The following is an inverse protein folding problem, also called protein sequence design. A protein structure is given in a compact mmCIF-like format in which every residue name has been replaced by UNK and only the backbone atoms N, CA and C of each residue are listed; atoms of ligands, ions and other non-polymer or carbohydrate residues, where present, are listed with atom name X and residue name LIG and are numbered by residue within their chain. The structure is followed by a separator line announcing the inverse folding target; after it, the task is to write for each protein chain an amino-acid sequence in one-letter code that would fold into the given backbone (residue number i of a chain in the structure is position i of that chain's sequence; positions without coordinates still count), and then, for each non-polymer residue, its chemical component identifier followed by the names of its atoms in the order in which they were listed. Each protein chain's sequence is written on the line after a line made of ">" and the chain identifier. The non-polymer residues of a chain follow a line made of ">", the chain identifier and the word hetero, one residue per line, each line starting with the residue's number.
data_IF_744179766954
#
_entry.id   IF_744179766954
#
_cell.length_a   1.000
_cell.length_b   1.000
_cell.length_c   1.000
_cell.angle_alpha   90.00
_cell.angle_beta   90.00
_cell.angle_gamma   90.00
#
_symmetry.space_group_name_H-M   'P 1'
#
loop_
_entity.id
_entity.type
_entity.pdbx_description
1 polymer ?
#
# COMPACT_ATOMS: atom_id res chain seq x y z
N UNK A 1 -26.15 -16.15 73.95
CA UNK A 1 -25.47 -14.55 72.92
C UNK A 1 -25.64 -15.61 70.88
N UNK A 2 -25.82 -16.64 71.22
CA UNK A 2 -25.62 -18.05 69.64
C UNK A 2 -27.13 -17.41 68.97
N UNK A 3 -27.99 -17.16 69.61
CA UNK A 3 -29.38 -17.16 69.09
C UNK A 3 -29.84 -16.08 68.63
N UNK A 4 -28.93 -14.76 69.05
CA UNK A 4 -29.33 -13.53 68.65
C UNK A 4 -28.64 -13.18 67.02
N UNK A 5 -27.69 -13.59 67.08
CA UNK A 5 -26.70 -13.58 65.59
C UNK A 5 -27.06 -14.67 64.61
N UNK A 6 -28.34 -16.09 64.95
CA UNK A 6 -29.17 -16.56 64.23
C UNK A 6 -29.92 -15.93 63.59
N UNK A 7 -30.94 -15.26 64.29
CA UNK A 7 -32.16 -14.58 63.90
C UNK A 7 -31.78 -13.31 62.88
N UNK A 8 -30.86 -12.39 63.29
CA UNK A 8 -29.90 -11.34 62.24
C UNK A 8 -29.56 -11.73 61.05
N UNK A 9 -28.75 -13.12 61.24
CA UNK A 9 -28.84 -13.76 59.77
C UNK A 9 -29.29 -14.12 58.85
N UNK A 10 -30.61 -14.36 59.46
CA UNK A 10 -31.82 -14.91 58.47
C UNK A 10 -32.71 -13.65 58.35
N UNK A 11 -32.93 -12.44 59.04
CA UNK A 11 -33.60 -11.04 58.39
C UNK A 11 -32.87 -10.94 57.20
N UNK A 12 -31.45 -10.74 57.71
CA UNK A 12 -30.39 -10.00 56.49
C UNK A 12 -30.39 -10.63 55.17
N UNK A 13 -31.04 -12.48 55.08
CA UNK A 13 -30.73 -13.27 54.21
C UNK A 13 -32.13 -13.25 53.47
N UNK A 14 -33.32 -12.74 53.92
CA UNK A 14 -34.39 -12.41 53.14
C UNK A 14 -34.73 -11.46 52.90
N UNK A 15 -34.09 -10.18 53.70
CA UNK A 15 -33.71 -8.90 52.90
C UNK A 15 -33.01 -8.72 51.53
N UNK A 16 -31.88 -9.66 51.51
CA UNK A 16 -30.89 -9.65 50.31
C UNK A 16 -31.74 -10.07 49.31
N UNK A 17 -32.23 -11.27 49.52
CA UNK A 17 -33.34 -12.22 48.23
C UNK A 17 -34.75 -11.17 47.67
N UNK A 18 -35.71 -10.83 48.91
CA UNK A 18 -36.55 -9.76 48.10
C UNK A 18 -35.48 -8.68 47.25
N UNK A 19 -34.74 -7.73 47.75
CA UNK A 19 -34.06 -6.81 46.75
C UNK A 19 -33.73 -7.44 45.78
N UNK A 20 -33.06 -8.65 45.41
CA UNK A 20 -32.63 -9.37 44.13
C UNK A 20 -33.64 -9.73 43.04
N UNK A 21 -34.86 -10.05 43.97
CA UNK A 21 -35.71 -10.32 43.06
C UNK A 21 -36.92 -8.98 42.76
N UNK A 22 -37.09 -8.42 43.38
CA UNK A 22 -37.28 -6.63 42.96
C UNK A 22 -36.56 -5.81 41.97
N UNK A 23 -35.60 -6.41 42.25
CA UNK A 23 -34.20 -5.30 40.92
C UNK A 23 -34.77 -6.45 39.27
N UNK A 24 -34.27 -8.14 39.90
CA UNK A 24 -34.99 -8.66 38.91
C UNK A 24 -36.59 -8.39 37.58
N UNK A 25 -37.25 -7.91 38.41
CA UNK A 25 -38.46 -7.60 38.12
C UNK A 25 -38.76 -6.12 37.54
N UNK A 26 -37.62 -5.55 37.89
CA UNK A 26 -37.50 -4.11 37.45
C UNK A 26 -36.33 -4.20 36.16
N UNK A 27 -35.54 -4.97 36.19
CA UNK A 27 -34.65 -4.87 34.93
C UNK A 27 -34.79 -4.83 34.08
N UNK A 28 -34.24 -4.78 32.50
CA UNK A 28 -34.22 -5.02 31.55
C UNK A 28 -33.33 -6.01 30.91
N UNK A 29 -32.75 -6.58 31.85
CA UNK A 29 -31.90 -8.09 31.76
C UNK A 29 -33.23 -9.10 31.50
N UNK A 30 -32.75 -9.52 29.83
CA UNK A 30 -34.24 -10.65 30.24
C UNK A 30 -33.77 -12.04 30.10
N UNK A 31 -34.55 -12.57 30.72
CA UNK A 31 -34.15 -14.21 31.43
C UNK A 31 -33.87 -14.13 33.01
N UNK A 32 -33.76 -12.72 33.81
CA UNK A 32 -32.99 -12.84 34.94
C UNK A 32 -33.94 -12.66 36.05
N UNK A 33 -35.00 -12.29 35.23
CA UNK A 33 -36.51 -12.18 36.36
C UNK A 33 -36.51 -13.78 36.34
N UNK A 34 -36.71 -14.86 35.35
CA UNK A 34 -37.40 -16.19 35.74
C UNK A 34 -35.81 -17.08 36.76
N UNK A 35 -34.60 -16.75 36.72
CA UNK A 35 -33.74 -16.93 37.69
C UNK A 35 -33.88 -16.50 39.07
N UNK A 36 -34.41 -15.59 39.46
CA UNK A 36 -34.80 -14.57 40.80
C UNK A 36 -36.01 -14.83 41.17
N UNK A 37 -36.89 -15.37 40.53
CA UNK A 37 -38.31 -16.40 40.78
C UNK A 37 -38.00 -17.32 41.72
N UNK A 38 -38.10 -17.18 42.96
CA UNK A 38 -38.50 -18.31 43.79
C UNK A 38 -39.77 -19.49 43.75
N UNK A 39 -40.80 -18.68 43.32
CA UNK A 39 -41.86 -19.71 42.93
C UNK A 39 -41.72 -20.98 42.37
N UNK A 40 -40.72 -21.10 41.54
CA UNK A 40 -40.61 -21.87 40.45
C UNK A 40 -39.06 -22.84 40.78
N UNK A 41 -39.84 -24.13 40.15
CA UNK A 41 -38.72 -25.60 40.68
C UNK A 41 -37.20 -24.91 40.37
N UNK A 42 -36.14 -25.55 40.90
CA UNK A 42 -35.05 -25.59 41.09
C UNK A 42 -34.45 -25.64 39.83
N UNK A 43 -34.61 -26.96 38.71
CA UNK A 43 -34.27 -27.18 37.10
C UNK A 43 -34.53 -25.61 36.12
N UNK A 44 -36.02 -25.33 36.90
CA UNK A 44 -36.49 -24.19 36.08
C UNK A 44 -35.51 -23.12 35.61
N UNK A 45 -35.16 -23.02 37.07
CA UNK A 45 -34.19 -21.77 37.26
C UNK A 45 -32.53 -21.99 36.61
N UNK A 46 -31.94 -23.35 36.93
CA UNK A 46 -30.75 -23.83 36.64
C UNK A 46 -30.85 -23.89 34.80
N UNK A 47 -32.06 -24.59 34.25
CA UNK A 47 -32.05 -23.84 32.60
C UNK A 47 -31.88 -22.44 32.27
N UNK A 48 -32.83 -22.01 32.95
CA UNK A 48 -32.78 -20.00 32.46
C UNK A 48 -31.68 -19.89 33.08
N UNK A 49 -30.48 -19.89 33.76
CA UNK A 49 -29.29 -19.56 34.50
C UNK A 49 -27.82 -19.97 33.18
N UNK A 50 -28.21 -21.49 32.36
CA UNK A 50 -27.31 -21.77 31.88
C UNK A 50 -27.42 -20.88 30.75
N UNK A 51 -29.01 -20.94 30.06
CA UNK A 51 -28.96 -20.56 28.95
C UNK A 51 -28.61 -18.76 28.95
N UNK A 52 -28.88 -17.76 30.55
CA UNK A 52 -28.27 -16.64 29.98
C UNK A 52 -26.44 -16.62 30.39
N UNK A 53 -26.39 -17.87 30.78
CA UNK A 53 -24.25 -17.71 30.90
C UNK A 53 -23.95 -18.43 29.37
N UNK A 54 -24.89 -19.02 28.64
CA UNK A 54 -24.47 -19.09 27.19
C UNK A 54 -24.75 -17.85 26.42
N UNK A 55 -25.55 -17.25 26.51
CA UNK A 55 -25.89 -15.82 25.82
C UNK A 55 -24.92 -15.07 25.94
N UNK A 56 -24.35 -14.55 27.36
CA UNK A 56 -23.45 -14.05 27.89
C UNK A 56 -22.49 -14.39 27.14
N UNK A 57 -21.67 -15.51 27.48
CA UNK A 57 -20.52 -16.08 26.85
C UNK A 57 -20.49 -15.91 25.65
N UNK A 58 -21.70 -16.04 24.44
CA UNK A 58 -21.26 -15.84 22.97
C UNK A 58 -21.53 -14.18 22.98
N UNK A 59 -22.36 -13.12 23.67
CA UNK A 59 -21.96 -11.93 23.78
C UNK A 59 -20.19 -11.67 23.90
N UNK A 60 -19.38 -12.09 24.98
CA UNK A 60 -18.32 -11.59 25.15
C UNK A 60 -17.43 -12.15 24.05
N UNK A 61 -17.67 -12.99 23.57
CA UNK A 61 -17.09 -13.57 22.55
C UNK A 61 -17.39 -12.71 21.00
N UNK A 62 -18.10 -12.85 20.69
CA UNK A 62 -18.71 -11.78 19.21
C UNK A 62 -17.99 -9.81 19.28
N UNK A 63 -18.16 -9.84 20.63
CA UNK A 63 -17.25 -8.63 21.40
C UNK A 63 -16.14 -8.84 20.50
N UNK A 64 -15.40 -9.51 21.62
CA UNK A 64 -13.80 -9.66 20.95
C UNK A 64 -13.63 -9.95 19.53
N UNK A 65 -14.26 -11.20 18.91
CA UNK A 65 -14.10 -11.30 17.73
C UNK A 65 -14.18 -9.87 16.79
N UNK A 66 -14.93 -8.94 17.03
CA UNK A 66 -15.11 -7.88 16.29
C UNK A 66 -14.66 -6.49 16.96
N UNK A 67 -13.91 -6.85 17.79
CA UNK A 67 -12.78 -5.57 18.59
C UNK A 67 -11.99 -6.17 17.61
N UNK A 68 -10.76 -7.21 18.04
CA UNK A 68 -10.11 -7.56 17.15
C UNK A 68 -9.55 -7.40 15.66
N UNK A 69 -11.16 -7.74 15.12
CA UNK A 69 -11.20 -7.68 13.32
C UNK A 69 -10.98 -5.74 12.71
N UNK A 70 -12.05 -5.10 14.39
CA UNK A 70 -11.86 -3.89 13.47
C UNK A 70 -10.17 -3.24 13.90
N UNK A 71 -9.54 -3.65 15.11
CA UNK A 71 -8.07 -3.17 15.59
C UNK A 71 -7.10 -3.60 14.47
N UNK A 72 -7.48 -4.92 13.44
CA UNK A 72 -6.95 -5.52 12.22
C UNK A 72 -6.81 -4.31 11.12
N UNK A 73 -7.98 -3.33 10.86
CA UNK A 73 -7.62 -2.17 9.90
C UNK A 73 -7.65 -2.85 8.54
N UNK A 74 -8.85 -3.99 7.96
CA UNK A 74 -9.17 -5.19 7.02
C UNK A 74 -10.03 -3.70 5.86
N UNK A 75 -8.88 -3.89 4.81
CA UNK A 75 -9.68 -2.73 3.46
C UNK A 75 -10.07 -3.76 2.84
N UNK A 76 -11.38 -3.23 2.31
CA UNK A 76 -11.88 -3.75 1.12
C UNK A 76 -11.65 -2.54 0.23
N UNK A 77 -10.84 -3.57 -1.23
CA UNK A 77 -10.57 -2.28 -2.32
C UNK A 77 -11.87 -3.15 -3.59
N UNK A 78 -12.28 -1.57 -3.50
CA UNK A 78 -12.91 -1.47 -5.43
C UNK A 78 -12.59 -1.61 -6.54
N UNK A 79 -12.61 -2.25 -7.20
CA UNK A 79 -11.87 -2.41 -8.44
C UNK A 79 -13.45 -1.72 -10.00
N UNK A 80 -13.29 -0.58 -10.29
CA UNK A 80 -13.96 -0.22 -11.59
C UNK A 80 -13.41 0.29 -12.77
N UNK A 81 -13.78 -0.18 -14.05
CA UNK A 81 -13.34 0.51 -14.82
C UNK A 81 -13.85 1.67 -15.54
N UNK A 82 -13.37 2.71 -15.69
CA UNK A 82 -14.31 4.07 -16.36
C UNK A 82 -13.28 4.07 -17.76
N UNK A 83 -14.47 3.82 -18.48
CA UNK A 83 -13.91 4.08 -20.42
C UNK A 83 -14.14 5.95 -20.90
N UNK A 84 -12.94 6.59 -20.58
CA UNK A 84 -12.54 7.98 -20.93
C UNK A 84 -12.36 8.34 -22.39
N UNK A 85 -13.03 9.06 -23.17
CA UNK A 85 -12.61 9.56 -24.54
C UNK A 85 -11.23 10.19 -24.45
N UNK A 86 -11.13 11.01 -23.82
CA UNK A 86 -9.80 11.75 -23.49
C UNK A 86 -8.46 10.84 -22.15
N UNK A 87 -7.58 10.50 -22.66
CA UNK A 87 -6.90 10.28 -21.72
C UNK A 87 -5.21 10.96 -21.71
N UNK A 88 -4.80 11.52 -20.56
CA UNK A 88 -3.22 12.09 -20.81
C UNK A 88 -2.37 10.91 -21.19
N UNK A 89 -1.84 10.85 -21.92
CA UNK A 89 -0.43 9.95 -22.69
C UNK A 89 0.62 10.12 -21.51
N UNK A 90 1.50 8.93 -20.84
CA UNK A 90 1.90 9.69 -20.21
C UNK A 90 3.51 10.29 -20.64
N UNK A 91 4.46 10.10 -19.51
CA UNK A 91 5.88 10.85 -20.09
C UNK A 91 6.49 9.15 -20.67
N UNK A 92 7.64 9.11 -21.89
CA UNK A 92 7.85 7.97 -21.98
C UNK A 92 9.43 8.23 -21.88
N UNK A 93 10.01 7.78 -21.33
CA UNK A 93 11.59 7.14 -21.53
C UNK A 93 11.97 6.44 -21.77
N UNK A 94 12.83 6.83 -22.75
CA UNK A 94 14.00 5.72 -24.01
C UNK A 94 15.34 5.96 -23.62
N UNK A 95 15.93 4.65 -23.21
CA UNK A 95 17.36 4.53 -22.64
C UNK A 95 17.72 3.93 -23.65
N UNK A 96 19.33 4.18 -24.41
CA UNK A 96 19.76 3.02 -24.60
C UNK A 96 20.68 1.87 -23.50
N UNK A 97 20.56 0.71 -23.94
CA UNK A 97 20.83 -0.30 -23.04
C UNK A 97 22.48 -0.42 -22.44
N UNK A 98 23.10 -0.08 -23.33
CA UNK A 98 24.05 0.69 -23.57
C UNK A 98 24.71 2.09 -23.01
N UNK A 99 24.90 2.12 -21.64
CA UNK A 99 24.96 3.66 -20.91
C UNK A 99 26.16 4.27 -21.76
N UNK A 100 27.10 3.43 -22.42
CA UNK A 100 28.14 4.27 -22.42
C UNK A 100 28.31 4.20 -24.21
N UNK A 101 29.06 4.96 -24.93
CA UNK A 101 28.97 5.02 -26.02
C UNK A 101 30.75 5.22 -26.18
N UNK A 102 31.04 3.73 -27.03
CA UNK A 102 32.43 3.33 -27.06
C UNK A 102 33.30 4.22 -27.37
N UNK A 103 33.36 4.60 -28.85
CA UNK A 103 33.92 5.49 -29.29
C UNK A 103 34.56 6.89 -28.58
N UNK A 104 33.55 7.49 -27.85
CA UNK A 104 33.41 8.54 -27.16
C UNK A 104 34.09 8.00 -25.66
N UNK A 105 33.96 6.95 -25.23
CA UNK A 105 34.72 6.22 -24.06
C UNK A 105 36.49 5.83 -23.99
N UNK A 106 36.12 5.52 -25.61
CA UNK A 106 37.99 5.28 -26.06
C UNK A 106 38.71 6.87 -26.32
N UNK A 107 38.04 7.95 -27.11
CA UNK A 107 38.42 9.45 -27.33
C UNK A 107 38.76 9.71 -25.99
N UNK A 108 38.11 9.96 -24.88
CA UNK A 108 38.73 9.92 -22.99
C UNK A 108 39.42 8.92 -22.51
N UNK A 109 39.88 8.06 -23.43
CA UNK A 109 40.69 7.18 -22.50
C UNK A 109 40.36 6.33 -21.47
N UNK A 110 38.71 6.18 -21.02
CA UNK A 110 38.53 5.73 -20.35
C UNK A 110 37.53 4.06 -20.55
N UNK A 111 37.56 3.82 -21.65
CA UNK A 111 37.20 2.59 -22.41
C UNK A 111 37.72 1.44 -21.06
N UNK A 112 38.99 0.71 -21.29
CA UNK A 112 39.11 0.67 -20.26
C UNK A 112 39.27 0.37 -18.79
N UNK A 113 39.24 1.43 -18.08
CA UNK A 113 37.88 1.37 -16.61
C UNK A 113 36.69 1.07 -16.77
N UNK A 114 36.15 1.97 -17.96
CA UNK A 114 34.88 0.87 -18.05
C UNK A 114 34.02 -0.59 -18.02
N UNK A 115 35.16 -1.04 -19.04
CA UNK A 115 35.55 -2.58 -19.17
C UNK A 115 35.76 -3.14 -18.22
N UNK A 116 36.48 -2.52 -16.54
CA UNK A 116 37.29 -3.10 -15.94
C UNK A 116 35.90 -3.15 -14.71
N UNK A 117 35.08 -2.15 -14.99
CA UNK A 117 33.96 -1.96 -14.22
C UNK A 117 32.88 -3.05 -14.11
N UNK A 118 32.58 -3.13 -15.67
CA UNK A 118 31.39 -4.00 -15.82
C UNK A 118 31.79 -6.04 -15.84
N UNK A 119 33.26 -6.00 -16.04
CA UNK A 119 34.03 -7.62 -16.17
C UNK A 119 34.09 -7.90 -14.63
N UNK A 120 34.56 -7.20 -13.77
CA UNK A 120 35.08 -7.37 -12.20
C UNK A 120 33.63 -6.70 -11.29
N UNK A 121 32.64 -6.15 -11.87
CA UNK A 121 31.42 -6.14 -10.97
C UNK A 121 32.24 -4.60 -9.57
N UNK A 122 33.34 -4.12 -9.85
CA UNK A 122 33.80 -3.41 -9.04
C UNK A 122 33.14 -1.73 -9.32
N UNK A 123 33.09 -1.29 -8.26
CA UNK A 123 32.97 -0.22 -7.84
C UNK A 123 33.59 1.22 -8.85
N UNK A 124 33.24 2.35 -8.64
CA UNK A 124 34.21 3.55 -9.55
C UNK A 124 34.86 3.91 -8.18
N UNK A 125 34.72 3.78 -7.34
CA UNK A 125 35.40 4.68 -6.60
C UNK A 125 36.78 3.23 -6.13
N UNK A 126 36.41 2.26 -6.47
CA UNK A 126 37.86 0.93 -6.31
C UNK A 126 38.68 1.63 -6.92
N UNK A 127 38.11 1.62 -8.30
CA UNK A 127 39.16 1.89 -9.85
C UNK A 127 39.87 3.09 -9.74
N UNK A 128 39.30 4.31 -8.93
CA UNK A 128 39.63 5.24 -8.81
C UNK A 128 40.57 5.53 -7.89
N UNK A 129 40.60 5.11 -6.35
CA UNK A 129 41.42 4.73 -5.56
C UNK A 129 42.89 4.03 -6.53
N UNK A 130 43.04 3.31 -7.04
CA UNK A 130 44.18 2.79 -7.34
C UNK A 130 45.32 3.44 -8.63
N UNK A 131 44.93 4.66 -8.02
CA UNK A 131 46.18 6.29 -9.28
C UNK A 131 46.01 5.97 -10.35
N UNK A 132 45.40 5.02 -11.32
CA UNK A 132 45.36 5.08 -12.61
C UNK A 132 44.80 5.91 -13.49
N UNK A 133 43.46 6.42 -12.47
CA UNK A 133 42.75 7.38 -13.80
C UNK A 133 42.79 8.88 -12.72
N UNK A 134 42.50 9.75 -13.82
CA UNK A 134 41.72 10.94 -12.84
C UNK A 134 40.64 10.98 -12.01
N UNK A 135 40.35 11.78 -11.01
CA UNK A 135 38.88 11.55 -10.41
C UNK A 135 37.88 12.19 -11.04
N UNK A 136 36.81 11.33 -11.33
CA UNK A 136 35.83 11.35 -12.23
C UNK A 136 34.44 10.76 -11.53
N UNK A 137 34.02 11.71 -11.71
CA UNK A 137 32.38 11.31 -10.85
C UNK A 137 31.24 10.49 -11.96
N UNK A 138 30.81 9.60 -11.71
CA UNK A 138 29.93 8.87 -12.46
C UNK A 138 29.21 9.44 -13.00
N UNK A 139 28.10 10.98 -12.41
CA UNK A 139 27.42 11.80 -13.60
C UNK A 139 27.86 12.58 -14.28
N UNK A 140 29.39 12.54 -14.73
CA UNK A 140 30.18 13.00 -15.70
C UNK A 140 30.54 11.98 -16.72
N UNK A 141 31.01 10.70 -16.06
CA UNK A 141 31.60 9.83 -16.78
C UNK A 141 30.14 9.50 -17.92
N UNK A 142 28.71 9.45 -17.07
CA UNK A 142 27.32 9.05 -17.95
C UNK A 142 27.61 10.23 -18.77
N UNK A 143 27.85 11.90 -18.43
CA UNK A 143 27.80 12.64 -19.52
C UNK A 143 28.14 12.55 -20.53
N UNK A 144 29.36 12.49 -20.71
CA UNK A 144 30.53 12.44 -21.60
C UNK A 144 30.81 11.42 -21.98
N UNK A 145 30.37 10.08 -22.11
CA UNK A 145 30.11 9.00 -22.94
C UNK A 145 28.66 8.31 -23.82
N UNK A 146 28.06 9.54 -23.36
CA UNK A 146 26.46 8.84 -23.82
C UNK A 146 26.36 8.60 -25.10
N UNK A 147 25.22 8.20 -25.22
CA UNK A 147 24.36 8.14 -26.71
C UNK A 147 23.56 9.19 -27.01
N UNK A 148 23.84 10.33 -27.99
CA UNK A 148 22.45 11.24 -28.45
C UNK A 148 21.39 10.35 -28.38
N UNK A 149 20.75 11.37 -28.79
CA UNK A 149 19.04 10.79 -28.93
C UNK A 149 19.00 10.41 -30.22
N UNK A 150 19.70 11.18 -31.14
CA UNK A 150 19.71 10.79 -32.64
C UNK A 150 20.64 9.77 -33.01
N UNK A 151 21.41 8.82 -32.12
CA UNK A 151 21.50 7.95 -32.35
C UNK A 151 20.70 6.46 -32.19
N UNK A 152 19.86 6.61 -31.67
CA UNK A 152 18.98 5.28 -31.10
C UNK A 152 17.54 5.72 -31.72
N UNK A 153 16.90 7.10 -31.73
CA UNK A 153 15.79 7.28 -32.03
C UNK A 153 15.76 7.97 -33.16
N UNK A 154 15.26 7.04 -34.36
CA UNK A 154 15.22 7.74 -35.62
C UNK A 154 13.96 8.43 -36.03
N UNK A 155 12.70 7.69 -35.90
CA UNK A 155 11.51 8.33 -36.01
C UNK A 155 10.86 8.45 -34.75
N UNK A 156 9.59 9.63 -34.92
CA UNK A 156 8.73 10.03 -33.66
C UNK A 156 7.61 10.32 -34.22
N UNK A 157 6.62 9.52 -34.23
CA UNK A 157 5.55 10.17 -34.31
C UNK A 157 3.88 10.09 -33.32
N UNK A 158 3.78 11.17 -33.14
CA UNK A 158 2.26 10.54 -31.81
C UNK A 158 0.90 11.58 -32.73
N UNK A 159 -0.05 10.66 -32.99
CA UNK A 159 -0.85 11.04 -33.51
C UNK A 159 -0.65 11.37 -34.92
N UNK A 160 0.18 10.96 -35.58
CA UNK A 160 0.45 10.90 -36.85
C UNK A 160 1.36 12.92 -37.02
N UNK A 161 1.43 13.29 -35.96
CA UNK A 161 2.13 14.40 -35.93
C UNK A 161 3.46 13.84 -35.46
N UNK A 162 4.68 14.48 -36.45
CA UNK A 162 5.81 14.38 -36.26
C UNK A 162 6.49 14.73 -35.01
N UNK A 163 7.66 14.28 -33.92
CA UNK A 163 7.93 14.95 -32.51
C UNK A 163 8.66 15.41 -32.81
N UNK A 164 8.58 17.09 -32.46
CA UNK A 164 10.46 17.48 -32.60
C UNK A 164 11.56 16.76 -31.68
N UNK A 165 12.63 17.62 -31.83
CA UNK A 165 13.90 17.42 -31.13
C UNK A 165 13.49 17.53 -29.51
N UNK A 166 13.36 18.96 -29.19
CA UNK A 166 12.85 19.65 -28.68
C UNK A 166 11.51 19.19 -27.63
N UNK A 167 11.09 18.18 -28.09
CA UNK A 167 10.04 17.61 -27.92
C UNK A 167 10.74 16.76 -26.30
N UNK A 168 11.70 16.23 -26.65
CA UNK A 168 12.23 14.92 -25.76
C UNK A 168 13.31 15.83 -24.30
N UNK A 169 13.18 15.86 -22.98
CA UNK A 169 14.14 16.38 -22.28
C UNK A 169 15.06 14.79 -21.48
N UNK A 170 16.20 15.93 -21.52
CA UNK A 170 17.28 14.59 -21.34
C UNK A 170 17.51 14.43 -19.92
N UNK A 171 17.74 13.28 -19.52
CA UNK A 171 17.56 12.75 -17.91
C UNK A 171 18.89 11.50 -17.73
N UNK A 172 19.20 11.87 -16.34
CA UNK A 172 20.12 11.13 -16.14
C UNK A 172 19.57 9.97 -15.07
N UNK A 173 19.74 8.61 -15.14
CA UNK A 173 19.15 7.57 -14.54
C UNK A 173 20.27 6.77 -14.63
N UNK A 174 19.96 5.21 -13.55
CA UNK A 174 21.20 3.93 -13.31
C UNK A 174 21.31 3.21 -14.67
N UNK A 175 20.52 3.40 -15.62
CA UNK A 175 21.10 3.33 -17.05
C UNK A 175 21.86 4.49 -17.92
N UNK A 176 21.99 5.61 -17.07
CA UNK A 176 23.38 6.44 -17.51
C UNK A 176 22.13 7.34 -18.47
N UNK A 177 22.25 8.42 -19.63
CA UNK A 177 21.46 9.09 -19.99
C UNK A 177 20.73 8.80 -20.92
N UNK A 178 19.49 9.12 -20.69
CA UNK A 178 17.96 8.51 -21.28
C UNK A 178 17.46 10.35 -21.55
N UNK A 179 16.11 9.90 -22.79
CA UNK A 179 15.50 10.85 -23.12
C UNK A 179 13.99 10.60 -22.77
N UNK A 180 13.31 11.64 -22.58
CA UNK A 180 11.95 11.76 -21.84
C UNK A 180 10.98 12.18 -22.68
N UNK A 181 10.33 11.87 -23.92
CA UNK A 181 9.21 12.28 -24.32
C UNK A 181 7.89 12.93 -23.21
N UNK A 182 7.16 14.20 -23.55
CA UNK A 182 6.00 14.22 -23.22
C UNK A 182 5.97 14.39 -21.65
N UNK A 183 7.46 14.98 -20.96
CA UNK A 183 7.54 14.81 -19.19
C UNK A 183 6.98 16.40 -18.86
N UNK A 184 6.00 16.49 -18.16
CA UNK A 184 5.33 17.21 -17.37
C UNK A 184 5.55 17.68 -16.28
N UNK A 185 6.94 17.37 -15.73
CA UNK A 185 7.46 18.52 -14.40
C UNK A 185 8.95 19.27 -14.71
N UNK A 186 8.70 20.02 -16.17
CA UNK A 186 9.31 21.24 -16.06
C UNK A 186 8.91 22.31 -16.22
N UNK A 187 9.05 23.26 -15.19
CA UNK A 187 8.32 24.67 -15.27
C UNK A 187 8.76 25.42 -16.38
N UNK A 188 9.46 24.69 -17.19
CA UNK A 188 8.71 25.78 -18.61
C UNK A 188 7.46 24.76 -19.93
N UNK A 189 6.70 25.72 -20.12
CA UNK A 189 5.83 25.32 -20.75
C UNK A 189 5.89 24.11 -22.32
N UNK A 190 5.42 23.13 -21.79
CA UNK A 190 4.58 22.41 -23.20
C UNK A 190 3.54 21.66 -22.96
N UNK A 191 2.42 22.32 -23.52
CA UNK A 191 0.64 21.90 -22.93
C UNK A 191 0.76 20.18 -23.29
N UNK A 192 -0.34 20.14 -22.27
CA UNK A 192 -0.72 18.85 -22.11
C UNK A 192 -1.12 18.30 -23.69
N UNK A 193 -1.11 17.45 -24.25
CA UNK A 193 -1.42 17.10 -25.53
C UNK A 193 -2.54 16.24 -24.88
N UNK A 194 -3.48 16.69 -24.81
CA UNK A 194 -4.43 15.70 -23.98
C UNK A 194 -4.88 15.03 -25.27
N UNK A 195 -5.05 13.52 -25.46
CA UNK A 195 -4.90 12.88 -26.48
C UNK A 195 -6.57 11.97 -26.28
N UNK A 196 -7.51 11.96 -27.61
CA UNK A 196 -8.54 10.91 -27.77
C UNK A 196 -7.62 9.68 -28.11
N UNK A 197 -8.36 8.46 -27.53
CA UNK A 197 -7.34 6.92 -27.86
C UNK A 197 -8.28 6.57 -28.81
N UNK A 198 -8.00 6.56 -29.53
CA UNK A 198 -8.57 5.66 -30.87
C UNK A 198 -8.08 3.94 -31.05
N UNK A 199 -9.61 3.50 -30.24
CA UNK A 199 -9.54 1.91 -30.46
C UNK A 199 -9.78 1.69 -31.66
N UNK A 200 -9.03 0.93 -32.19
CA UNK A 200 -8.74 0.15 -33.72
C UNK A 200 -9.89 -1.10 -33.08
N UNK A 201 -10.88 -0.77 -33.20
CA UNK A 201 -12.08 -2.70 -33.40
C UNK A 201 -12.19 -3.11 -34.76
N UNK A 202 -10.96 -4.02 -34.31
CA UNK A 202 -10.85 -5.25 -35.50
C UNK A 202 -10.83 -6.68 -34.51
N UNK A 203 -12.54 -6.50 -34.10
CA UNK A 203 -13.49 -7.62 -34.36
C UNK A 203 -14.07 -7.52 -35.54
N UNK A 204 -13.34 -9.00 -36.56
CA UNK A 204 -13.83 -9.25 -37.56
C UNK A 204 -13.05 -10.52 -37.38
N UNK A 205 -14.15 -11.64 -37.45
CA UNK A 205 -14.02 -12.71 -37.82
C UNK A 205 -13.44 -13.69 -36.67
#
# INVERSE_FOLDING_TARGET
>A
MKENGSIKRSEKRVKKFKALKDFGDQTSFHGFRYVAEHSSFFIRRLLWFLLILACFGGLVFQIVDRVTYYFGWPVTVNVGVNYNKTLEFPAVTICNQNAFKASLATEYGWYEMIEKMFTTQASLDDLLQNNMYENITLETLYLKTAHERDDFIFSCSWKGIPCKPDDFNKILTDHGVCFTWNNKDDHYVSSPVVGKMIGYNNAAV
#
